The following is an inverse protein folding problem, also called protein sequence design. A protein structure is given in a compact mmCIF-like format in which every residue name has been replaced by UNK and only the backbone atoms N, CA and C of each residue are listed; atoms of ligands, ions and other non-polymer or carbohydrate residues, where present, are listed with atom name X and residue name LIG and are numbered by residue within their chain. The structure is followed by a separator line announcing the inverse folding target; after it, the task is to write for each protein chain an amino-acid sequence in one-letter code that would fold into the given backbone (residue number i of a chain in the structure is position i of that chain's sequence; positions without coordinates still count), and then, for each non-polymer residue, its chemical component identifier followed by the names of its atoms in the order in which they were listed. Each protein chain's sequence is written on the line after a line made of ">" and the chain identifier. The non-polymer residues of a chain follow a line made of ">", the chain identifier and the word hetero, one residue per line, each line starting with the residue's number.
data_IF_262238344664
#
_entry.id   IF_262238344664
#
_cell.length_a   1.000
_cell.length_b   1.000
_cell.length_c   1.000
_cell.angle_alpha   90.00
_cell.angle_beta   90.00
_cell.angle_gamma   90.00
#
_symmetry.space_group_name_H-M   'P 1'
#
loop_
_entity.id
_entity.type
_entity.pdbx_description
1 polymer ?
#
# COMPACT_ATOMS: atom_id res chain seq x y z
N UNK A 1 -27.53 20.43 -57.96
CA UNK A 1 -27.19 18.81 -57.45
C UNK A 1 -27.39 18.77 -56.41
N UNK A 2 -27.77 17.86 -55.80
CA UNK A 2 -28.27 17.64 -54.18
C UNK A 2 -27.72 16.06 -54.21
N UNK A 3 -27.13 15.34 -52.92
CA UNK A 3 -26.93 14.07 -52.97
C UNK A 3 -28.10 13.46 -51.86
N UNK A 4 -28.88 13.06 -52.08
CA UNK A 4 -29.17 12.00 -51.10
C UNK A 4 -28.64 11.64 -49.78
N UNK A 5 -29.40 11.95 -48.66
CA UNK A 5 -29.64 10.86 -47.27
C UNK A 5 -29.74 9.45 -47.70
N UNK A 6 -29.21 8.32 -46.68
CA UNK A 6 -29.29 7.31 -46.65
C UNK A 6 -29.13 6.78 -45.02
N UNK A 7 -30.71 7.00 -44.33
CA UNK A 7 -30.84 6.46 -43.03
C UNK A 7 -30.07 4.71 -43.20
N UNK A 8 -29.31 4.61 -42.23
CA UNK A 8 -29.19 3.02 -41.83
C UNK A 8 -29.72 2.65 -40.38
N UNK A 9 -30.84 1.83 -40.15
CA UNK A 9 -31.54 1.77 -39.03
C UNK A 9 -31.07 0.97 -38.07
N UNK A 10 -31.04 1.25 -37.10
CA UNK A 10 -31.04 0.71 -35.25
C UNK A 10 -31.77 -1.08 -35.42
N UNK A 11 -30.90 -1.77 -35.13
CA UNK A 11 -31.15 -2.90 -34.83
C UNK A 11 -31.18 -3.27 -33.11
N UNK A 12 -31.99 -2.89 -32.58
CA UNK A 12 -32.21 -3.07 -30.80
C UNK A 12 -32.08 -4.65 -30.79
N UNK A 13 -31.40 -5.33 -29.94
CA UNK A 13 -30.67 -6.63 -29.70
C UNK A 13 -31.17 -6.33 -28.47
N UNK A 14 -32.57 -7.06 -27.87
CA UNK A 14 -33.03 -7.43 -26.34
C UNK A 14 -32.02 -9.18 -26.05
N UNK A 15 -31.32 -9.04 -25.14
CA UNK A 15 -31.08 -9.77 -24.35
C UNK A 15 -31.80 -10.06 -22.84
N UNK A 16 -32.65 -11.09 -22.63
CA UNK A 16 -33.98 -11.44 -21.82
C UNK A 16 -32.25 -11.72 -20.58
N UNK A 17 -32.99 -12.14 -19.51
CA UNK A 17 -31.73 -12.28 -17.93
C UNK A 17 -32.69 -13.47 -17.86
N UNK A 18 -31.85 -14.72 -17.42
CA UNK A 18 -32.63 -15.46 -17.21
C UNK A 18 -31.91 -16.07 -15.74
N UNK A 19 -32.82 -15.32 -14.47
CA UNK A 19 -32.40 -15.86 -13.14
C UNK A 19 -32.37 -17.33 -12.81
N UNK A 20 -31.67 -17.64 -12.34
CA UNK A 20 -31.74 -19.25 -11.67
C UNK A 20 -30.97 -19.02 -10.12
N UNK A 21 -32.23 -18.88 -9.19
CA UNK A 21 -31.89 -19.38 -8.33
C UNK A 21 -31.94 -20.91 -7.40
N UNK A 22 -30.29 -21.08 -6.70
CA UNK A 22 -29.96 -21.82 -6.14
C UNK A 22 -30.54 -22.34 -4.17
N UNK A 23 -31.44 -22.96 -4.56
CA UNK A 23 -31.40 -23.20 -2.75
C UNK A 23 -30.60 -24.50 -2.27
N UNK A 24 -29.92 -23.53 -1.27
CA UNK A 24 -29.25 -24.63 0.01
C UNK A 24 -29.67 -25.13 0.88
N UNK A 25 -30.38 -26.18 1.32
CA UNK A 25 -30.80 -26.66 2.74
C UNK A 25 -30.24 -27.08 3.92
N UNK A 26 -29.76 -26.46 4.86
CA UNK A 26 -29.25 -26.93 5.93
C UNK A 26 -29.12 -27.90 6.69
N UNK A 27 -28.73 -28.74 6.80
CA UNK A 27 -28.92 -30.18 7.90
C UNK A 27 -27.80 -29.78 9.56
N UNK A 28 -28.99 -29.49 9.79
CA UNK A 28 -28.40 -29.52 11.62
C UNK A 28 -28.02 -30.85 12.31
N UNK A 29 -27.24 -31.46 12.74
CA UNK A 29 -26.60 -32.69 13.26
C UNK A 29 -26.72 -32.12 14.85
N UNK A 30 -27.67 -32.86 15.98
CA UNK A 30 -27.71 -32.66 17.41
C UNK A 30 -26.85 -34.21 17.71
N UNK A 31 -26.06 -33.93 18.98
CA UNK A 31 -25.31 -34.42 18.83
C UNK A 31 -25.48 -34.33 20.80
N UNK A 32 -26.11 -35.90 21.19
CA UNK A 32 -26.99 -35.91 22.33
C UNK A 32 -25.41 -36.25 23.81
N UNK A 33 -26.19 -35.55 24.41
CA UNK A 33 -25.43 -35.83 26.21
C UNK A 33 -25.50 -37.43 26.32
N UNK A 34 -24.90 -37.83 27.16
CA UNK A 34 -24.34 -38.69 28.20
C UNK A 34 -23.99 -38.57 30.03
N UNK A 35 -24.80 -38.50 30.86
CA UNK A 35 -24.92 -38.66 32.03
C UNK A 35 -24.62 -40.05 32.71
N UNK A 36 -23.08 -39.93 33.26
CA UNK A 36 -22.63 -41.29 33.97
C UNK A 36 -22.43 -40.75 35.50
N UNK A 37 -23.60 -41.77 36.14
CA UNK A 37 -23.90 -41.43 37.51
C UNK A 37 -22.64 -42.34 38.80
N UNK A 38 -22.12 -41.82 39.75
CA UNK A 38 -21.26 -42.17 40.58
C UNK A 38 -22.00 -43.41 40.99
N UNK A 39 -21.41 -44.29 42.59
CA UNK A 39 -21.12 -43.82 43.51
C UNK A 39 -19.71 -44.64 43.85
N UNK A 40 -18.90 -44.37 45.05
CA UNK A 40 -19.33 -44.86 46.45
C UNK A 40 -18.03 -44.37 46.92
N UNK A 41 -17.93 -44.04 48.07
CA UNK A 41 -17.45 -43.72 49.48
C UNK A 41 -16.50 -45.19 49.63
N UNK A 42 -15.06 -44.88 50.05
CA UNK A 42 -14.52 -44.85 51.41
C UNK A 42 -13.35 -44.33 52.30
N UNK A 43 -13.64 -43.99 53.39
CA UNK A 43 -12.68 -43.48 53.93
C UNK A 43 -11.33 -43.54 54.76
N UNK A 44 -10.47 -42.26 54.81
CA UNK A 44 -9.03 -42.62 55.76
C UNK A 44 -7.87 -42.08 55.20
N UNK A 45 -7.36 -41.38 55.46
CA UNK A 45 -6.36 -40.30 56.74
C UNK A 45 -5.93 -39.45 56.63
N UNK A 46 -6.24 -38.66 57.61
CA UNK A 46 -5.60 -37.05 58.26
C UNK A 46 -4.31 -37.22 58.04
N UNK A 47 -3.54 -36.71 57.77
CA UNK A 47 -2.04 -36.00 57.71
C UNK A 47 -1.73 -34.67 57.56
N UNK A 48 -1.34 -34.38 58.64
CA UNK A 48 -1.58 -32.78 58.73
C UNK A 48 0.37 -32.13 58.76
N UNK A 49 0.19 -31.88 57.06
CA UNK A 49 1.50 -30.96 56.83
C UNK A 49 1.35 -29.97 56.88
N UNK A 50 2.35 -28.98 57.32
CA UNK A 50 1.69 -26.87 57.70
C UNK A 50 2.22 -26.40 56.34
N UNK A 51 1.52 -25.49 56.41
CA UNK A 51 1.60 -24.76 54.53
C UNK A 51 2.49 -24.19 54.08
N UNK A 52 3.35 -24.75 53.06
CA UNK A 52 3.82 -24.82 52.29
C UNK A 52 3.43 -22.77 51.79
N UNK A 53 4.34 -21.69 52.53
CA UNK A 53 4.47 -20.58 51.90
C UNK A 53 4.93 -20.90 50.40
N UNK A 54 3.94 -20.57 49.02
CA UNK A 54 3.94 -20.23 47.71
C UNK A 54 5.12 -18.79 47.70
N UNK A 55 5.94 -19.52 47.09
CA UNK A 55 7.01 -17.97 46.72
C UNK A 55 5.92 -16.98 45.71
N UNK A 56 5.81 -15.92 46.10
CA UNK A 56 5.46 -14.50 45.71
C UNK A 56 5.97 -14.38 44.40
N UNK A 57 5.62 -14.47 43.45
CA UNK A 57 5.62 -13.99 42.37
C UNK A 57 5.66 -12.44 42.42
N UNK A 58 7.09 -12.09 42.04
CA UNK A 58 7.20 -10.43 41.71
C UNK A 58 6.70 -10.02 40.67
N UNK A 59 5.72 -8.72 39.99
CA UNK A 59 5.19 -8.57 39.31
C UNK A 59 6.11 -8.34 38.56
N UNK A 60 6.24 -9.55 37.05
CA UNK A 60 6.44 -9.04 36.33
C UNK A 60 6.83 -7.91 35.41
N UNK A 61 7.38 -6.78 35.62
CA UNK A 61 7.50 -5.68 34.88
C UNK A 61 6.61 -5.63 33.49
N UNK A 62 5.60 -5.16 33.51
CA UNK A 62 4.95 -5.12 31.83
C UNK A 62 5.71 -4.05 31.19
N UNK A 63 6.44 -4.65 30.15
CA UNK A 63 6.67 -3.83 29.21
C UNK A 63 5.93 -2.78 28.71
N UNK A 64 6.32 -1.93 28.70
CA UNK A 64 6.16 -0.43 28.24
C UNK A 64 5.81 -0.94 26.68
N UNK A 65 5.81 -0.85 26.25
CA UNK A 65 5.39 -0.84 24.43
C UNK A 65 5.20 0.44 24.20
N UNK A 66 5.92 1.17 23.76
CA UNK A 66 6.06 2.72 22.66
C UNK A 66 4.78 2.34 21.42
N UNK A 67 3.91 2.73 21.67
CA UNK A 67 3.25 3.13 20.24
C UNK A 67 4.05 4.20 19.27
N UNK A 68 4.40 3.68 18.16
CA UNK A 68 5.30 4.06 17.69
C UNK A 68 3.88 5.27 16.45
N UNK A 69 2.61 4.87 16.60
CA UNK A 69 1.91 5.28 15.81
C UNK A 69 1.61 6.85 16.49
N UNK A 70 1.56 6.95 18.11
CA UNK A 70 1.88 7.93 18.36
C UNK A 70 2.67 8.72 18.53
N UNK A 71 4.08 8.50 18.69
CA UNK A 71 5.78 8.71 18.13
C UNK A 71 5.30 9.54 16.68
N UNK A 72 4.99 9.18 15.85
CA UNK A 72 5.07 9.58 14.95
C UNK A 72 4.31 11.00 14.63
N UNK A 73 2.59 10.43 14.91
CA UNK A 73 1.89 11.77 15.43
C UNK A 73 2.83 12.84 15.96
N UNK A 74 3.23 12.48 17.19
CA UNK A 74 3.33 13.60 18.10
C UNK A 74 4.54 14.60 16.60
N UNK A 75 5.46 13.76 16.18
CA UNK A 75 6.40 14.55 15.37
C UNK A 75 6.22 15.37 14.04
N UNK A 76 4.97 14.52 13.67
CA UNK A 76 4.58 15.22 11.93
C UNK A 76 3.20 16.41 12.21
N UNK A 77 2.39 16.23 13.35
CA UNK A 77 1.57 17.21 13.76
C UNK A 77 2.08 18.72 13.79
N UNK A 78 3.32 19.02 13.96
CA UNK A 78 3.19 20.52 13.85
C UNK A 78 4.01 20.92 12.80
N UNK A 79 3.87 19.86 11.84
CA UNK A 79 4.60 20.57 10.46
C UNK A 79 3.01 20.43 9.70
N UNK A 80 2.60 19.15 9.75
CA UNK A 80 1.40 19.71 9.20
C UNK A 80 0.43 20.62 9.93
N UNK A 81 0.12 21.44 11.00
CA UNK A 81 -0.51 22.26 11.63
C UNK A 81 -0.27 23.70 10.69
N UNK A 82 1.23 23.97 10.31
CA UNK A 82 1.69 25.13 9.56
C UNK A 82 1.13 25.37 8.18
N UNK A 83 0.84 24.25 7.58
CA UNK A 83 0.89 24.06 6.33
C UNK A 83 -0.79 24.20 5.11
N UNK A 84 -1.68 24.16 6.25
CA UNK A 84 -3.14 24.10 5.85
C UNK A 84 -3.41 22.53 4.95
N UNK A 85 -2.61 21.88 4.82
CA UNK A 85 -2.40 20.77 4.00
C UNK A 85 -3.16 19.63 4.47
N UNK A 86 -3.42 18.18 4.04
CA UNK A 86 -3.62 17.21 4.42
C UNK A 86 -2.37 16.66 4.16
N UNK A 87 -2.32 15.39 5.02
CA UNK A 87 -1.07 14.62 4.84
C UNK A 87 -1.31 13.46 5.61
N UNK A 88 -0.37 12.38 5.56
CA UNK A 88 -1.04 10.89 5.55
C UNK A 88 0.61 10.27 5.28
N UNK A 89 1.46 9.61 6.59
CA UNK A 89 2.77 9.18 6.18
C UNK A 89 2.67 7.55 6.93
N UNK A 90 3.43 7.19 5.63
CA UNK A 90 3.49 5.45 6.58
C UNK A 90 4.80 4.85 6.76
N UNK A 91 5.64 4.64 7.56
CA UNK A 91 7.21 3.95 7.56
C UNK A 91 7.63 2.62 7.83
N UNK A 92 8.24 2.63 7.71
CA UNK A 92 9.00 0.69 8.32
C UNK A 92 10.36 0.75 8.40
N UNK A 93 10.93 0.39 9.33
CA UNK A 93 12.11 -0.36 9.42
C UNK A 93 12.82 -1.51 8.77
N UNK A 94 13.47 -1.77 8.03
CA UNK A 94 13.15 -3.51 7.68
C UNK A 94 14.30 -4.78 7.83
N UNK A 95 15.28 -3.88 8.96
CA UNK A 95 15.63 -4.75 9.52
C UNK A 95 14.83 -4.90 11.26
N UNK A 96 14.62 -3.91 11.74
CA UNK A 96 13.40 -4.36 13.14
C UNK A 96 11.97 -5.17 13.35
N UNK A 97 11.87 -4.38 11.82
CA UNK A 97 10.26 -4.29 11.45
C UNK A 97 9.46 -3.68 12.29
N UNK A 98 9.88 -2.96 12.75
CA UNK A 98 9.04 -1.53 13.56
C UNK A 98 8.34 -0.86 12.29
N UNK A 99 6.98 0.21 12.62
CA UNK A 99 6.71 0.30 11.78
C UNK A 99 5.67 1.31 12.19
N UNK A 100 5.36 2.60 11.41
CA UNK A 100 4.39 3.57 12.22
C UNK A 100 3.85 4.41 10.99
N UNK A 101 2.12 4.38 11.46
CA UNK A 101 1.14 5.28 10.18
C UNK A 101 0.53 6.58 10.91
N UNK A 102 0.69 7.55 10.31
CA UNK A 102 0.10 8.71 10.89
C UNK A 102 -1.04 8.72 9.59
N UNK A 103 -2.26 9.13 10.16
CA UNK A 103 -3.44 9.04 9.12
C UNK A 103 -4.05 8.27 8.47
N UNK A 104 -5.33 8.19 7.95
CA UNK A 104 -5.89 6.92 7.33
C UNK A 104 -6.67 8.09 5.87
N UNK A 105 -6.38 9.03 5.64
CA UNK A 105 -7.22 9.67 4.65
C UNK A 105 -6.40 8.67 2.96
N UNK A 106 -7.43 9.18 2.53
CA UNK A 106 -7.09 8.53 0.53
C UNK A 106 -6.57 9.51 0.10
N UNK A 107 -5.98 9.49 -0.68
CA UNK A 107 -4.94 10.21 -1.55
C UNK A 107 -5.35 10.06 -3.21
N UNK A 108 -5.34 11.12 -4.18
CA UNK A 108 -5.14 10.87 -5.40
C UNK A 108 -3.56 10.56 -5.68
N UNK A 109 -3.17 9.34 -6.20
CA UNK A 109 -2.00 8.70 -6.49
C UNK A 109 -0.85 9.64 -7.21
N UNK A 110 -1.56 10.80 -8.03
CA UNK A 110 -0.86 11.19 -9.60
C UNK A 110 0.70 10.28 -9.55
N UNK A 111 1.81 10.49 -10.23
CA UNK A 111 2.84 9.67 -10.77
C UNK A 111 3.18 8.26 -9.63
N UNK A 112 3.12 8.53 -8.56
CA UNK A 112 3.53 7.11 -7.84
C UNK A 112 2.55 6.07 -8.20
N UNK A 113 1.37 6.32 -8.74
CA UNK A 113 1.14 4.71 -9.21
C UNK A 113 1.41 3.91 -10.38
N UNK A 114 2.87 4.97 -10.70
CA UNK A 114 3.49 4.05 -12.33
C UNK A 114 4.24 3.27 -11.08
N UNK A 115 4.93 2.91 -10.08
CA UNK A 115 5.37 1.47 -9.12
C UNK A 115 4.19 0.74 -9.45
N UNK A 116 3.23 0.94 -8.38
CA UNK A 116 2.17 0.04 -8.95
C UNK A 116 1.90 -0.56 -10.41
N UNK A 117 1.30 0.29 -10.95
CA UNK A 117 1.68 0.00 -12.75
C UNK A 117 2.43 -1.17 -13.38
N UNK A 118 4.01 -0.53 -12.89
CA UNK A 118 5.13 -1.56 -13.29
C UNK A 118 5.07 -3.13 -12.37
N UNK A 119 4.23 -3.02 -11.05
CA UNK A 119 4.77 -4.48 -10.54
C UNK A 119 3.42 -5.07 -10.57
N UNK A 120 1.85 -4.32 -11.37
CA UNK A 120 1.34 -5.40 -12.04
C UNK A 120 1.26 -5.62 -13.25
N UNK A 121 2.11 -4.99 -14.09
CA UNK A 121 2.87 -5.54 -15.38
C UNK A 121 4.24 -6.75 -15.21
N UNK A 122 4.71 -6.71 -14.41
CA UNK A 122 5.41 -8.20 -13.85
C UNK A 122 5.09 -9.42 -13.15
N UNK A 123 3.72 -9.17 -12.58
CA UNK A 123 2.83 -10.14 -11.77
C UNK A 123 2.50 -10.83 -13.50
N UNK A 124 2.00 -10.03 -14.32
CA UNK A 124 1.16 -10.56 -15.36
C UNK A 124 2.05 -10.93 -16.28
N UNK A 125 3.73 -10.68 -16.46
CA UNK A 125 4.86 -11.49 -17.00
C UNK A 125 4.87 -12.78 -16.21
N UNK A 126 5.26 -12.76 -15.15
CA UNK A 126 5.48 -14.44 -14.43
C UNK A 126 4.09 -15.09 -14.33
N UNK A 127 2.97 -15.11 -14.10
CA UNK A 127 1.99 -15.57 -14.49
C UNK A 127 2.29 -16.14 -15.49
N UNK A 128 2.33 -15.14 -16.69
CA UNK A 128 2.26 -15.80 -18.37
C UNK A 128 3.68 -16.27 -18.42
N UNK A 129 4.84 -17.11 -17.42
CA UNK A 129 6.05 -17.63 -18.12
C UNK A 129 7.20 -16.91 -18.63
N UNK A 130 6.55 -15.39 -19.03
CA UNK A 130 7.42 -14.58 -19.79
C UNK A 130 8.19 -13.56 -19.41
N UNK A 131 9.43 -12.97 -19.67
CA UNK A 131 9.70 -11.61 -19.52
C UNK A 131 9.57 -10.91 -20.34
N UNK A 132 9.58 -9.28 -19.78
CA UNK A 132 9.40 -8.04 -20.18
C UNK A 132 9.87 -8.25 -21.74
N UNK A 133 8.70 -8.10 -22.78
CA UNK A 133 9.64 -7.43 -23.93
C UNK A 133 10.46 -6.07 -24.32
N UNK A 134 10.99 -5.96 -25.05
CA UNK A 134 12.27 -4.70 -24.98
C UNK A 134 11.26 -3.34 -25.21
N UNK A 135 10.29 -3.82 -25.50
CA UNK A 135 9.00 -2.24 -25.87
C UNK A 135 8.57 -2.23 -24.28
N UNK A 136 8.07 -3.19 -23.68
CA UNK A 136 7.57 -3.25 -22.30
C UNK A 136 8.73 -2.47 -21.39
N UNK A 137 9.88 -2.85 -21.62
CA UNK A 137 11.06 -2.14 -20.73
C UNK A 137 11.48 -1.11 -20.86
N UNK A 138 11.28 -0.69 -22.71
CA UNK A 138 11.75 0.68 -22.38
C UNK A 138 10.74 1.74 -22.22
N UNK A 139 9.00 1.69 -22.15
CA UNK A 139 7.72 2.06 -21.74
C UNK A 139 8.38 2.17 -20.34
N UNK A 140 8.64 0.84 -19.16
CA UNK A 140 8.77 0.88 -18.36
C UNK A 140 10.13 1.94 -17.36
N UNK A 141 10.86 1.95 -18.02
CA UNK A 141 12.35 2.59 -18.17
C UNK A 141 11.91 4.33 -17.73
N UNK A 142 11.06 4.57 -19.35
CA UNK A 142 10.75 5.75 -19.28
C UNK A 142 9.95 6.12 -18.33
N UNK A 143 8.75 5.34 -17.64
CA UNK A 143 8.06 5.55 -17.13
C UNK A 143 8.39 6.03 -15.60
N UNK A 144 9.54 5.15 -15.15
CA UNK A 144 9.84 5.16 -13.42
C UNK A 144 10.72 6.66 -13.61
N UNK A 145 11.97 6.18 -14.39
CA UNK A 145 12.85 7.52 -14.20
C UNK A 145 12.66 8.51 -15.14
N UNK A 146 11.72 9.27 -16.09
CA UNK A 146 11.30 10.09 -16.41
C UNK A 146 9.81 10.46 -16.01
N UNK A 147 8.99 9.55 -15.04
CA UNK A 147 7.96 10.23 -15.42
C UNK A 147 6.93 10.07 -16.04
N UNK A 148 7.15 9.51 -17.52
CA UNK A 148 6.80 9.88 -18.83
C UNK A 148 5.36 8.94 -18.41
N UNK A 149 4.81 10.02 -19.32
CA UNK A 149 2.85 10.06 -19.27
C UNK A 149 2.45 9.09 -20.34
N UNK A 150 3.18 9.38 -21.43
CA UNK A 150 2.79 8.47 -22.51
C UNK A 150 3.60 6.96 -22.58
N UNK A 151 4.21 6.65 -21.79
CA UNK A 151 4.56 5.17 -21.10
C UNK A 151 3.53 4.73 -20.28
N UNK A 152 3.44 5.39 -19.25
CA UNK A 152 2.68 5.14 -18.18
C UNK A 152 0.97 4.83 -18.99
N UNK A 153 0.87 5.39 -19.56
CA UNK A 153 -0.73 5.30 -20.22
C UNK A 153 -0.37 4.40 -21.10
N UNK A 154 0.44 4.00 -22.09
CA UNK A 154 0.61 2.42 -22.78
C UNK A 154 0.67 1.12 -21.99
N UNK A 155 1.62 1.48 -20.95
CA UNK A 155 1.99 0.28 -19.41
C UNK A 155 -0.08 0.32 -18.89
N UNK A 156 -0.77 1.01 -18.42
CA UNK A 156 -1.58 0.88 -17.87
C UNK A 156 -2.47 0.12 -18.89
N UNK A 157 -2.88 0.36 -20.14
CA UNK A 157 -3.38 -0.37 -20.95
C UNK A 157 -3.00 -2.00 -21.68
N UNK A 158 -1.83 -1.61 -21.50
CA UNK A 158 -1.32 -3.78 -21.04
C UNK A 158 -1.79 -4.22 -19.93
N UNK A 159 -1.57 -3.38 -18.91
CA UNK A 159 -2.71 -4.15 -17.74
C UNK A 159 -3.87 -4.74 -17.33
N UNK A 160 -4.36 -3.68 -18.26
CA UNK A 160 -5.97 -3.96 -18.60
C UNK A 160 -6.92 -2.64 -17.72
N UNK A 161 -5.87 -1.89 -17.68
CA UNK A 161 -6.37 -0.40 -17.21
C UNK A 161 -6.74 -0.80 -15.91
N UNK A 162 -8.11 -0.05 -14.69
CA UNK A 162 -8.08 0.14 -13.43
C UNK A 162 -8.51 -1.86 -12.79
N UNK A 163 -9.05 -2.08 -13.83
CA UNK A 163 -9.91 -3.57 -13.26
C UNK A 163 -8.20 -4.44 -13.23
N UNK A 164 -6.88 -4.16 -13.94
CA UNK A 164 -6.04 -5.04 -13.85
C UNK A 164 -5.04 -4.59 -13.19
N UNK A 165 -4.67 -3.06 -12.54
CA UNK A 165 -4.60 -2.89 -11.32
C UNK A 165 -4.78 -3.42 -10.60
N UNK A 166 -6.34 -3.15 -10.02
CA UNK A 166 -7.21 -3.60 -8.86
C UNK A 166 -6.79 -5.49 -8.67
N UNK A 167 -6.78 -6.19 -9.48
CA UNK A 167 -6.31 -7.73 -9.81
C UNK A 167 -5.06 -7.78 -8.77
N UNK A 168 -4.28 -6.66 -9.61
CA UNK A 168 -3.05 -7.05 -9.23
C UNK A 168 -2.79 -6.66 -7.43
N UNK A 169 -3.29 -5.29 -6.82
CA UNK A 169 -3.48 -4.85 -6.42
C UNK A 169 -4.13 -6.17 -4.52
N UNK A 170 -5.24 -6.31 -5.22
CA UNK A 170 -5.38 -7.55 -4.06
C UNK A 170 -4.59 -8.61 -3.18
N UNK A 171 -3.42 -8.88 -4.80
CA UNK A 171 -2.31 -9.95 -4.50
C UNK A 171 -1.11 -9.31 -4.35
N UNK A 172 -0.74 -8.05 -4.17
CA UNK A 172 0.17 -7.13 -3.31
C UNK A 172 -0.17 -6.92 -2.43
N UNK A 173 -1.26 -6.81 -1.43
CA UNK A 173 -2.06 -6.22 -0.28
C UNK A 173 -2.33 -5.28 0.14
N UNK A 174 -2.73 -4.62 -1.02
CA UNK A 174 -3.60 -3.08 -1.43
C UNK A 174 -4.70 -3.08 -1.15
N UNK A 175 -5.35 -2.98 0.15
CA UNK A 175 -6.56 -3.30 0.20
C UNK A 175 -7.70 -2.17 0.24
N UNK A 176 -7.19 -0.85 -0.02
CA UNK A 176 -7.98 0.50 0.11
C UNK A 176 -7.79 1.20 -1.07
N UNK A 177 -6.76 0.41 -1.76
CA UNK A 177 -6.12 1.39 -3.22
C UNK A 177 -7.40 0.68 -4.31
N UNK A 178 -7.72 2.25 -4.99
CA UNK A 178 -8.83 1.43 -6.15
C UNK A 178 -8.19 2.07 -7.31
N UNK A 179 -8.85 1.65 -8.54
CA UNK A 179 -8.30 2.08 -10.06
C UNK A 179 -9.12 3.05 -10.25
N UNK A 180 -8.81 3.95 -10.76
CA UNK A 180 -9.77 5.43 -11.62
C UNK A 180 -9.68 4.91 -12.94
N UNK A 181 -10.73 5.59 -13.49
CA UNK A 181 -10.49 5.96 -14.96
C UNK A 181 -9.36 6.25 -16.07
N UNK A 182 -8.76 7.42 -15.06
CA UNK A 182 -7.34 7.74 -15.40
C UNK A 182 -6.72 7.38 -14.21
N UNK A 183 -4.95 6.67 -14.44
CA UNK A 183 -4.78 5.95 -13.93
C UNK A 183 -3.77 6.76 -12.78
N UNK A 184 -3.80 8.74 -13.12
CA UNK A 184 -3.20 9.33 -12.24
C UNK A 184 -4.07 9.42 -11.01
N UNK A 185 -5.44 9.21 -10.90
CA UNK A 185 -6.53 9.54 -10.15
C UNK A 185 -7.13 8.97 -9.37
N UNK A 186 -5.87 7.38 -9.23
CA UNK A 186 -6.15 6.09 -8.58
C UNK A 186 -6.22 6.60 -7.05
N UNK A 187 -6.52 6.09 -6.27
CA UNK A 187 -7.07 6.38 -4.63
C UNK A 187 -6.51 5.28 -4.22
N UNK A 188 -5.57 5.74 -3.14
CA UNK A 188 -4.53 5.12 -2.21
C UNK A 188 -4.45 5.56 -1.03
N UNK A 189 -3.99 4.69 0.08
CA UNK A 189 -3.69 5.03 1.25
C UNK A 189 -2.08 5.10 1.65
N UNK A 190 -1.35 5.77 2.57
CA UNK A 190 -0.21 5.64 2.85
C UNK A 190 0.03 4.61 3.44
N UNK A 191 -0.66 3.91 3.89
CA UNK A 191 -0.65 1.99 4.36
C UNK A 191 -0.71 1.31 3.15
N UNK A 192 -1.09 1.61 2.27
CA UNK A 192 -0.95 0.24 1.30
C UNK A 192 0.48 0.93 0.31
N UNK A 193 0.53 1.99 0.30
CA UNK A 193 1.64 2.17 -0.57
C UNK A 193 2.73 1.89 -0.01
N UNK A 194 2.91 1.84 1.68
CA UNK A 194 3.93 1.37 2.29
C UNK A 194 3.95 -0.78 1.92
N UNK A 195 2.59 -1.30 1.80
CA UNK A 195 2.63 -2.38 1.14
C UNK A 195 3.24 -2.60 0.04
N UNK A 196 2.75 -2.04 -1.12
CA UNK A 196 3.60 -2.17 -2.31
C UNK A 196 5.04 -1.70 -2.30
N UNK A 197 5.62 -1.05 -1.36
CA UNK A 197 7.05 -0.52 -1.06
C UNK A 197 7.89 -2.03 -0.36
N UNK A 198 6.73 -2.67 0.81
CA UNK A 198 7.37 -3.92 1.21
C UNK A 198 7.49 -5.80 -0.10
N UNK A 199 6.52 -4.97 -1.05
CA UNK A 199 6.48 -5.82 -1.91
C UNK A 199 7.47 -6.11 -3.11
N UNK A 200 8.12 -4.68 -2.93
CA UNK A 200 8.47 -4.16 -4.07
C UNK A 200 10.72 -4.18 -3.60
N UNK A 201 10.92 -4.00 -2.16
CA UNK A 201 11.62 -3.86 -1.38
C UNK A 201 12.33 -5.46 -0.27
N UNK A 202 10.61 -5.63 0.20
CA UNK A 202 11.24 -7.08 0.85
C UNK A 202 11.56 -8.07 0.39
N UNK A 203 11.57 -9.15 1.04
CA UNK A 203 12.21 -10.70 0.49
C UNK A 203 11.20 -11.50 0.37
N UNK A 204 9.76 -11.21 1.34
CA UNK A 204 8.43 -11.91 1.09
C UNK A 204 7.57 -11.34 0.53
N UNK A 205 7.70 -12.01 -1.08
CA UNK A 205 6.94 -11.13 -1.93
C UNK A 205 6.40 -12.02 -2.85
N UNK A 206 5.43 -11.49 -3.49
CA UNK A 206 4.60 -12.35 -4.61
C UNK A 206 5.21 -11.67 -6.11
N UNK A 207 5.84 -11.00 -5.85
CA UNK A 207 7.43 -10.60 -7.61
C UNK A 207 8.57 -11.48 -6.66
N UNK A 208 8.64 -12.33 -7.97
CA UNK A 208 10.06 -12.40 -7.87
C UNK A 208 11.07 -11.66 -7.73
N UNK A 209 12.16 -12.52 -7.36
CA UNK A 209 13.51 -11.39 -6.94
C UNK A 209 14.19 -10.37 -8.40
N UNK A 210 13.90 -11.17 -9.59
CA UNK A 210 14.43 -10.51 -10.97
C UNK A 210 13.31 -9.54 -11.05
N UNK A 211 11.92 -9.56 -10.59
CA UNK A 211 11.26 -8.45 -10.64
C UNK A 211 11.01 -7.01 -10.03
N UNK A 212 11.55 -7.76 -8.48
CA UNK A 212 12.28 -6.85 -7.51
C UNK A 212 13.19 -6.18 -7.86
N UNK A 213 14.07 -6.45 -7.96
CA UNK A 213 15.45 -5.80 -8.74
C UNK A 213 14.94 -5.28 -10.13
N UNK A 214 15.05 -5.28 -10.99
CA UNK A 214 14.39 -4.73 -12.33
C UNK A 214 13.87 -3.44 -11.67
N UNK A 215 12.92 -3.33 -10.91
CA UNK A 215 11.99 -2.17 -10.34
C UNK A 215 13.04 -1.55 -9.68
N UNK A 216 13.34 -2.24 -8.46
CA UNK A 216 14.28 -1.09 -7.88
C UNK A 216 15.08 -0.65 -8.02
N UNK A 217 16.19 -0.89 -9.38
CA UNK A 217 16.90 -0.77 -10.02
C UNK A 217 16.82 0.73 -11.28
N UNK A 218 14.96 0.50 -11.12
CA UNK A 218 14.67 2.00 -11.89
C UNK A 218 14.27 2.98 -10.99
N UNK A 219 14.00 3.27 -9.83
CA UNK A 219 13.40 3.56 -8.66
C UNK A 219 14.42 4.41 -8.39
N UNK A 220 16.24 3.73 -8.16
CA UNK A 220 17.41 4.15 -8.04
C UNK A 220 17.59 5.22 -8.82
N UNK A 221 17.34 5.29 -10.32
CA UNK A 221 17.78 5.96 -11.71
C UNK A 221 16.85 7.08 -12.01
N UNK A 222 15.87 7.50 -11.01
CA UNK A 222 15.04 8.89 -11.41
C UNK A 222 15.81 9.70 -11.77
N UNK A 223 15.22 10.92 -12.88
CA UNK A 223 15.95 12.03 -12.89
C UNK A 223 16.32 12.90 -11.88
N UNK A 224 17.32 13.30 -12.02
CA UNK A 224 17.68 14.87 -10.86
C UNK A 224 16.57 16.24 -10.60
N UNK A 225 15.96 16.19 -11.58
CA UNK A 225 14.58 17.19 -11.19
C UNK A 225 13.93 16.33 -9.92
N UNK A 226 13.70 14.94 -9.60
CA UNK A 226 12.46 14.66 -9.81
C UNK A 226 13.03 13.62 -8.20
N UNK A 227 14.87 13.80 -7.73
CA UNK A 227 15.49 13.43 -6.49
C UNK A 227 14.70 13.90 -4.91
N UNK A 228 13.97 14.08 -5.12
CA UNK A 228 12.91 14.95 -3.96
C UNK A 228 12.35 14.12 -2.93
N UNK A 229 11.68 14.87 -1.79
CA UNK A 229 10.62 13.72 -1.14
C UNK A 229 10.84 12.91 -0.27
N UNK A 230 11.06 11.64 -0.24
CA UNK A 230 11.81 10.82 0.61
C UNK A 230 12.99 10.69 0.93
N UNK A 231 14.24 10.73 -0.47
CA UNK A 231 15.69 11.30 -0.24
C UNK A 231 16.48 12.38 0.39
N UNK A 232 15.19 12.92 0.89
CA UNK A 232 15.58 14.52 2.18
C UNK A 232 15.74 13.54 3.36
N UNK A 233 15.31 12.54 3.79
CA UNK A 233 15.43 11.70 5.30
C UNK A 233 16.69 11.30 5.29
N UNK A 234 17.55 10.74 4.38
CA UNK A 234 18.72 9.98 3.95
C UNK A 234 19.58 9.60 3.17
N UNK A 235 20.51 9.15 2.84
CA UNK A 235 21.38 8.48 1.31
C UNK A 235 20.62 7.07 0.99
N UNK A 236 21.43 6.74 -0.05
CA UNK A 236 21.18 5.46 -0.70
C UNK A 236 19.81 5.32 -0.86
N UNK A 237 18.88 5.80 -1.73
CA UNK A 237 17.44 6.32 -2.04
C UNK A 237 17.27 5.34 -3.02
N UNK A 238 15.73 5.27 -3.74
CA UNK A 238 15.14 4.59 -4.71
C UNK A 238 13.97 5.08 -4.13
N UNK A 239 13.13 5.98 -5.47
CA UNK A 239 11.94 6.63 -5.09
C UNK A 239 10.73 6.64 -6.24
N UNK A 240 9.84 7.29 -5.80
CA UNK A 240 9.22 7.33 -6.92
C UNK A 240 7.94 8.57 -6.47
N UNK A 241 8.17 9.99 -7.24
CA UNK A 241 7.33 11.42 -6.65
C UNK A 241 6.06 11.35 -8.21
N UNK A 242 5.36 11.86 -7.17
CA UNK A 242 3.74 12.33 -7.87
C UNK A 242 3.18 13.56 -7.50
N UNK A 243 2.92 14.17 -8.46
CA UNK A 243 2.47 15.60 -8.08
C UNK A 243 1.33 15.88 -9.39
N UNK A 244 0.40 16.69 -9.00
CA UNK A 244 -0.83 17.22 -9.95
C UNK A 244 -1.47 18.30 -9.17
N UNK A 245 -1.63 19.55 -10.08
CA UNK A 245 -2.40 20.37 -9.58
C UNK A 245 -4.13 19.76 -10.52
N UNK A 246 -4.67 20.16 -9.41
CA UNK A 246 -6.20 19.98 -9.14
C UNK A 246 -7.10 21.17 -9.58
N UNK A 247 -7.51 21.19 -10.78
CA UNK A 247 -8.11 22.71 -11.55
C UNK A 247 -9.69 22.77 -10.81
N UNK A 248 -10.08 22.01 -10.21
CA UNK A 248 -11.62 22.37 -9.35
C UNK A 248 -11.33 23.18 -7.71
N UNK A 249 -10.05 23.32 -7.46
CA UNK A 249 -9.17 23.83 -6.63
C UNK A 249 -8.28 24.98 -6.45
N UNK A 250 -7.45 25.10 -7.68
CA UNK A 250 -6.34 25.75 -8.11
C UNK A 250 -4.96 24.81 -7.39
N UNK A 251 -5.04 23.85 -5.99
CA UNK A 251 -4.59 23.19 -4.85
C UNK A 251 -3.18 22.45 -5.95
N UNK A 252 -2.37 21.70 -4.90
CA UNK A 252 -1.47 20.72 -5.58
C UNK A 252 -1.73 19.68 -4.32
N UNK A 253 -1.31 17.99 -5.35
CA UNK A 253 -1.30 17.16 -4.43
C UNK A 253 -0.04 16.79 -4.90
N UNK A 254 1.03 16.33 -3.94
CA UNK A 254 2.27 16.14 -3.71
C UNK A 254 2.30 14.33 -2.87
N UNK A 255 3.06 13.82 -3.49
CA UNK A 255 3.24 12.93 -3.10
C UNK A 255 4.81 11.82 -2.99
N UNK A 256 5.55 11.31 -2.02
CA UNK A 256 6.41 10.81 -2.49
C UNK A 256 6.75 9.27 -1.83
N UNK A 257 7.11 8.15 -2.51
CA UNK A 257 7.33 6.73 -1.86
C UNK A 257 8.68 6.14 -2.15
N UNK A 258 9.18 5.61 -1.19
CA UNK A 258 10.21 4.83 -1.66
C UNK A 258 11.02 3.99 -0.31
N UNK A 259 12.30 3.48 -0.57
CA UNK A 259 13.42 3.08 0.35
C UNK A 259 14.54 4.30 0.61
N UNK A 260 15.05 4.52 1.71
CA UNK A 260 16.05 5.35 1.81
C UNK A 260 16.79 4.60 2.94
N UNK A 261 18.62 4.94 3.43
CA UNK A 261 19.10 4.51 4.26
C UNK A 261 19.33 5.72 5.43
N UNK A 262 19.23 5.59 6.68
CA UNK A 262 19.66 6.54 7.50
C UNK A 262 20.30 5.86 8.50
N UNK A 263 21.49 6.15 9.10
CA UNK A 263 21.77 6.17 10.47
C UNK A 263 22.39 4.03 10.24
N UNK A 264 22.65 3.85 9.37
CA UNK A 264 22.96 2.33 8.80
C UNK A 264 21.68 1.40 8.95
N UNK A 265 20.13 2.15 8.93
CA UNK A 265 19.36 1.15 9.18
C UNK A 265 18.64 1.44 7.27
N UNK A 266 17.83 1.22 6.93
CA UNK A 266 16.39 1.02 5.77
C UNK A 266 15.24 1.17 6.18
N UNK A 267 14.90 2.42 5.63
CA UNK A 267 13.16 2.53 5.93
C UNK A 267 12.80 2.68 4.77
N UNK A 268 11.60 1.88 4.78
CA UNK A 268 10.38 2.48 3.52
C UNK A 268 9.53 3.70 4.36
N UNK A 269 9.56 4.34 3.35
CA UNK A 269 8.53 5.78 3.53
C UNK A 269 7.44 5.87 2.28
N UNK A 270 6.29 6.33 2.69
CA UNK A 270 5.54 6.70 1.93
C UNK A 270 4.69 7.71 2.54
N UNK A 271 4.74 8.69 2.31
CA UNK A 271 4.15 10.36 2.59
C UNK A 271 3.31 10.47 1.32
N UNK A 272 1.67 11.21 1.37
CA UNK A 272 0.44 11.18 0.66
C UNK A 272 0.27 12.47 1.07
N UNK A 273 0.40 13.47 -0.06
CA UNK A 273 -0.74 14.93 0.52
C UNK A 273 -1.47 15.33 -0.44
N UNK A 274 -2.06 16.32 0.02
CA UNK A 274 -3.14 17.49 -1.15
C UNK A 274 -3.23 18.44 -0.32
N UNK A 275 -3.71 19.54 -0.84
CA UNK A 275 -4.09 20.70 -0.57
C UNK A 275 -3.34 21.94 -0.42
N UNK A 276 -2.34 21.61 -1.24
CA UNK A 276 -0.98 22.64 -1.43
C UNK A 276 -1.45 23.98 -1.97
N UNK A 277 -0.60 25.18 -2.03
CA UNK A 277 -1.14 26.22 -2.84
C UNK A 277 -0.08 26.26 -3.80
N UNK A 278 0.94 25.54 -3.89
CA UNK A 278 2.12 25.42 -4.84
C UNK A 278 2.54 24.07 -4.69
N UNK A 279 3.36 23.42 -5.43
CA UNK A 279 4.15 22.43 -6.00
C UNK A 279 5.80 22.52 -4.56
N UNK A 280 6.15 23.30 -5.13
CA UNK A 280 7.07 23.63 -4.31
C UNK A 280 6.74 23.57 -2.19
N UNK A 281 5.45 24.16 -1.97
CA UNK A 281 5.11 23.92 -0.51
C UNK A 281 4.80 22.66 -0.54
N UNK A 282 4.44 21.52 -1.52
CA UNK A 282 3.86 20.33 -0.76
C UNK A 282 5.06 19.69 -0.69
N UNK A 283 6.17 20.15 -1.40
CA UNK A 283 7.81 19.24 -1.68
C UNK A 283 8.27 19.22 -0.30
N UNK A 284 8.39 20.75 0.24
CA UNK A 284 8.93 21.27 1.52
C UNK A 284 8.25 20.42 2.78
N UNK A 285 6.91 20.00 2.67
CA UNK A 285 6.03 19.85 3.83
C UNK A 285 6.28 17.77 3.63
N UNK A 286 6.19 17.32 2.59
CA UNK A 286 6.35 15.41 2.22
C UNK A 286 8.16 15.79 2.59
N UNK A 287 9.14 16.38 2.26
CA UNK A 287 10.12 16.50 2.57
C UNK A 287 10.55 16.18 4.33
N UNK A 288 9.95 17.29 4.63
CA UNK A 288 9.93 17.41 6.30
C UNK A 288 9.00 16.37 7.69
N UNK A 289 7.84 15.77 6.28
CA UNK A 289 7.70 14.30 7.08
C UNK A 289 7.92 13.35 7.05
N UNK A 290 8.76 13.18 5.81
CA UNK A 290 9.99 12.18 5.45
C UNK A 290 11.01 12.11 6.56
N UNK A 291 11.69 13.18 6.91
CA UNK A 291 12.32 13.50 7.67
C UNK A 291 12.45 12.97 9.44
N UNK A 292 10.82 13.78 9.72
CA UNK A 292 10.34 12.88 10.72
C UNK A 292 10.06 11.32 10.88
N UNK A 293 9.47 11.09 9.92
CA UNK A 293 8.83 9.44 10.00
C UNK A 293 9.99 8.19 10.11
N UNK A 294 11.07 8.75 9.96
CA UNK A 294 12.77 7.89 9.65
C UNK A 294 13.16 8.09 11.35
N UNK A 295 13.11 9.55 11.55
CA UNK A 295 13.15 9.86 13.47
C UNK A 295 12.62 9.22 14.20
N UNK A 296 11.36 8.56 13.70
CA UNK A 296 10.23 8.02 15.08
C UNK A 296 10.33 6.28 15.48
N UNK A 297 11.15 6.12 14.39
CA UNK A 297 11.75 4.72 14.36
C UNK A 297 12.97 4.57 15.44
#
# INVERSE_FOLDING_TARGET
>A
MSPRHRARARRSVVCAAVAAAALVTGSVAAGAYSLGRSPDAASRAVSSAPPSESPSRTPEAAEVTVDLDTVLAAAVEPVVARSGASLSVAVLDTKSGESAVYGEKTYDTASIVKVDILAALLLAAQDAGRSLTAEEKTQAAAMIRLSDNTAATALWQTIGGARGLDAANERLGLTETAGAGAWGLTQTTARDQLALLQAVFGTNSVLSEASRTYLQTLMEQISTDQDWGVSAAGSGWALKNGWMPRTATGLWDVNSIGRVSVDGRVCLVAVLSDGHATKEAGIALVEAAARKAVSSL
#
